data_IF_753594393104
#
_entry.id   IF_753594393104
#
_cell.length_a   1.000
_cell.length_b   1.000
_cell.length_c   1.000
_cell.angle_alpha   90.00
_cell.angle_beta   90.00
_cell.angle_gamma   90.00
#
_symmetry.space_group_name_H-M   'P 1'
#
loop_
_entity.id
_entity.type
_entity.pdbx_description
1 polymer ?
#
# COMPACT_ATOMS: atom_id res chain seq x y z
N UNK A 1 -1.69 33.66 -6.97
CA UNK A 1 -1.57 34.41 -8.56
C UNK A 1 -1.79 33.37 -9.44
N UNK A 2 -1.93 34.39 -10.72
CA UNK A 2 -2.28 34.25 -11.74
C UNK A 2 -1.66 33.71 -12.68
N UNK A 3 -1.42 32.91 -13.70
CA UNK A 3 -0.63 32.22 -14.51
C UNK A 3 -0.14 33.39 -15.26
N UNK A 4 -0.89 34.45 -15.45
CA UNK A 4 0.00 35.42 -16.27
C UNK A 4 0.74 36.94 -15.84
N UNK A 5 0.64 36.67 -14.10
CA UNK A 5 1.36 37.27 -13.55
C UNK A 5 2.85 36.86 -13.04
N UNK A 6 2.97 35.11 -12.85
CA UNK A 6 4.28 34.75 -12.50
C UNK A 6 5.05 34.70 -14.38
N UNK A 7 4.35 34.66 -15.03
CA UNK A 7 4.83 35.15 -16.35
C UNK A 7 5.51 36.25 -16.84
N UNK A 8 5.08 37.00 -16.35
CA UNK A 8 5.14 39.01 -16.16
C UNK A 8 6.46 38.96 -15.82
N UNK A 9 6.26 38.18 -14.03
CA UNK A 9 7.54 38.52 -13.47
C UNK A 9 8.48 37.76 -13.78
N UNK A 10 8.65 36.86 -14.60
CA UNK A 10 9.73 35.92 -15.15
C UNK A 10 10.32 36.51 -16.92
N UNK A 11 9.16 37.48 -17.40
CA UNK A 11 9.86 38.16 -18.44
C UNK A 11 10.54 39.39 -17.94
N UNK A 12 10.44 40.22 -16.41
CA UNK A 12 11.29 41.07 -16.12
C UNK A 12 12.07 41.02 -15.57
N UNK A 13 12.56 39.36 -15.29
CA UNK A 13 13.78 39.30 -14.51
C UNK A 13 13.36 39.57 -13.01
N UNK A 14 12.64 39.67 -12.30
CA UNK A 14 12.04 39.53 -11.22
C UNK A 14 12.20 38.34 -10.57
N UNK A 15 11.74 37.47 -10.86
CA UNK A 15 12.56 36.05 -10.74
C UNK A 15 12.60 34.84 -11.47
N UNK A 16 13.83 34.08 -10.92
CA UNK A 16 14.51 32.98 -11.42
C UNK A 16 13.79 31.69 -12.18
N UNK A 17 14.03 31.29 -13.37
CA UNK A 17 13.04 30.53 -13.98
C UNK A 17 12.81 29.08 -13.00
N UNK A 18 14.03 28.78 -11.91
CA UNK A 18 13.51 27.79 -11.21
C UNK A 18 12.25 28.03 -10.03
N UNK A 19 12.30 29.65 -9.76
CA UNK A 19 11.02 30.04 -8.92
C UNK A 19 10.12 30.48 -9.37
N UNK A 20 9.80 30.63 -10.87
CA UNK A 20 8.65 30.64 -11.84
C UNK A 20 7.84 29.33 -11.59
N UNK A 21 9.23 28.64 -12.21
CA UNK A 21 8.32 26.87 -12.40
C UNK A 21 7.35 26.58 -10.91
N UNK A 22 7.92 26.98 -9.93
CA UNK A 22 7.61 26.40 -8.32
C UNK A 22 6.44 27.19 -7.80
N UNK A 23 6.33 28.29 -8.93
CA UNK A 23 5.07 29.14 -8.15
C UNK A 23 4.05 28.93 -9.31
N UNK A 24 4.27 28.12 -10.56
CA UNK A 24 3.00 27.98 -11.59
C UNK A 24 2.68 26.22 -11.33
N UNK A 25 3.57 25.45 -10.49
CA UNK A 25 3.38 24.28 -10.40
C UNK A 25 3.84 23.98 -8.83
N UNK A 26 2.59 24.39 -8.07
CA UNK A 26 3.07 24.46 -6.30
C UNK A 26 2.85 23.19 -5.93
N UNK A 27 4.03 22.06 -5.33
CA UNK A 27 3.88 21.20 -5.30
C UNK A 27 2.70 20.39 -4.14
N UNK A 28 1.55 19.94 -4.89
CA UNK A 28 0.62 19.52 -3.82
C UNK A 28 1.09 18.72 -2.73
N UNK A 29 0.46 18.91 -1.82
CA UNK A 29 1.13 18.22 -0.66
C UNK A 29 0.28 17.14 -0.42
N UNK A 30 1.04 15.85 -1.62
CA UNK A 30 0.24 14.74 -1.19
C UNK A 30 0.11 14.42 0.20
N UNK A 31 -1.22 13.59 0.89
CA UNK A 31 -1.81 13.83 1.44
C UNK A 31 -0.92 12.34 1.89
N UNK A 32 -0.17 12.09 3.20
CA UNK A 32 1.03 11.08 3.37
C UNK A 32 0.04 9.58 3.83
N UNK A 33 -0.11 8.72 2.97
CA UNK A 33 -0.83 7.09 3.44
C UNK A 33 -0.70 7.04 4.95
N UNK A 34 -1.79 6.91 5.57
CA UNK A 34 -1.27 6.28 6.81
C UNK A 34 -1.18 5.44 6.76
N UNK A 35 0.13 4.64 7.28
CA UNK A 35 0.80 2.96 7.65
C UNK A 35 -0.36 2.53 8.91
N UNK A 36 -0.51 1.25 8.04
CA UNK A 36 -1.46 0.21 8.92
C UNK A 36 -0.19 -0.35 9.70
N UNK A 37 -0.76 -0.57 11.30
CA UNK A 37 0.27 -1.33 12.38
C UNK A 37 -0.19 -2.87 12.20
N UNK A 38 -1.59 -3.02 11.97
CA UNK A 38 -2.20 -4.31 12.09
C UNK A 38 -2.69 -4.88 10.75
N UNK A 39 -2.58 -6.31 10.53
CA UNK A 39 -3.57 -6.98 9.80
C UNK A 39 -3.92 -7.93 10.30
N UNK A 40 -5.19 -8.25 9.80
CA UNK A 40 -6.51 -9.67 10.53
C UNK A 40 -6.63 -10.14 9.49
N UNK A 41 -6.90 -11.50 9.12
CA UNK A 41 -6.98 -12.39 8.69
C UNK A 41 -8.35 -13.08 8.75
N UNK A 42 -9.01 -13.24 7.63
CA UNK A 42 -10.22 -14.02 7.54
C UNK A 42 -9.91 -15.07 6.31
N UNK A 43 -10.29 -16.52 6.65
CA UNK A 43 -10.13 -17.17 5.95
C UNK A 43 -11.25 -18.67 6.07
N UNK A 44 -11.60 -18.36 4.85
CA UNK A 44 -13.04 -19.68 4.37
C UNK A 44 -12.31 -20.34 3.75
N UNK A 45 -12.48 -22.07 4.07
CA UNK A 45 -11.77 -23.13 3.74
C UNK A 45 -13.26 -24.09 3.10
N UNK A 46 -13.75 -24.11 1.86
CA UNK A 46 -15.08 -25.08 1.13
C UNK A 46 -14.75 -26.34 2.30
N UNK A 47 -15.73 -26.83 2.19
CA UNK A 47 -15.94 -27.87 2.91
C UNK A 47 -15.17 -28.85 3.89
N UNK A 48 -14.65 -27.83 4.68
CA UNK A 48 -14.21 -27.58 6.19
C UNK A 48 -14.74 -26.52 7.25
N UNK A 49 -15.90 -26.78 7.47
CA UNK A 49 -16.99 -25.64 8.62
C UNK A 49 -15.67 -25.60 10.39
N UNK A 50 -14.85 -27.10 10.03
CA UNK A 50 -14.37 -27.03 11.55
C UNK A 50 -12.48 -26.29 11.41
N UNK A 51 -12.38 -26.84 10.35
CA UNK A 51 -10.80 -25.87 9.65
C UNK A 51 -11.11 -24.64 9.54
N UNK A 52 -12.07 -23.97 9.04
CA UNK A 52 -12.02 -22.47 9.12
C UNK A 52 -12.78 -21.96 10.46
N UNK A 53 -13.28 -22.62 11.22
CA UNK A 53 -13.60 -21.86 12.84
C UNK A 53 -12.12 -22.13 13.30
N UNK A 54 -11.88 -23.27 13.87
CA UNK A 54 -10.36 -23.53 13.84
C UNK A 54 -9.20 -21.96 13.86
N UNK A 55 -8.91 -22.04 12.28
CA UNK A 55 -8.27 -21.06 11.92
C UNK A 55 -8.96 -19.58 11.62
N UNK A 56 -9.91 -19.21 12.02
CA UNK A 56 -10.51 -17.80 12.46
C UNK A 56 -10.35 -17.16 13.74
N UNK A 57 -10.48 -18.30 14.66
CA UNK A 57 -10.47 -18.29 15.93
C UNK A 57 -8.60 -17.98 16.07
N UNK A 58 -7.83 -18.90 15.80
CA UNK A 58 -6.37 -18.49 16.10
C UNK A 58 -5.61 -17.23 15.41
N UNK A 59 -6.45 -16.81 14.62
CA UNK A 59 -6.46 -15.02 13.82
C UNK A 59 -7.55 -14.56 14.48
N UNK A 60 -8.10 -14.42 15.49
CA UNK A 60 -9.03 -13.49 15.60
C UNK A 60 -8.35 -12.38 16.15
N UNK A 61 -7.25 -12.67 16.50
CA UNK A 61 -6.64 -10.99 17.09
C UNK A 61 -5.50 -10.32 15.90
N UNK A 62 -5.71 -9.35 15.79
CA UNK A 62 -4.74 -8.78 14.66
C UNK A 62 -3.65 -8.80 14.82
N UNK A 63 -3.01 -9.68 13.65
CA UNK A 63 -1.21 -9.50 14.01
C UNK A 63 -0.77 -8.40 13.64
N UNK A 64 0.54 -7.95 14.40
CA UNK A 64 1.15 -6.76 14.01
C UNK A 64 2.31 -6.84 12.94
N UNK A 65 2.10 -6.16 11.93
CA UNK A 65 2.99 -6.28 10.73
C UNK A 65 4.39 -5.98 10.84
N UNK A 66 4.82 -5.62 11.80
CA UNK A 66 6.40 -5.80 11.78
C UNK A 66 6.53 -7.61 12.24
N UNK A 67 5.56 -8.47 12.67
CA UNK A 67 5.89 -10.05 12.89
C UNK A 67 5.87 -10.14 11.01
N UNK A 68 4.77 -10.17 10.60
CA UNK A 68 4.86 -10.16 9.32
C UNK A 68 6.06 -10.24 8.34
N UNK A 69 6.79 -8.68 8.34
CA UNK A 69 7.84 -8.27 7.60
C UNK A 69 8.81 -9.06 8.11
N UNK A 70 9.01 -9.56 9.37
CA UNK A 70 10.20 -10.19 10.35
C UNK A 70 10.36 -11.88 9.69
N UNK A 71 8.91 -12.38 9.41
CA UNK A 71 9.04 -13.58 8.93
C UNK A 71 9.20 -13.59 7.15
N UNK A 72 8.66 -12.94 6.74
CA UNK A 72 9.09 -12.62 5.09
C UNK A 72 10.30 -12.17 4.83
N UNK A 73 11.31 -10.94 5.88
CA UNK A 73 12.69 -10.48 5.41
C UNK A 73 13.44 -11.47 4.18
N UNK A 74 13.66 -12.95 4.68
CA UNK A 74 14.07 -13.60 3.91
C UNK A 74 13.55 -13.88 2.16
N UNK A 75 12.17 -13.20 1.86
CA UNK A 75 11.60 -13.71 0.71
C UNK A 75 11.25 -11.92 -0.21
N UNK A 76 11.62 -11.13 0.34
CA UNK A 76 11.14 -9.91 0.33
C UNK A 76 11.71 -9.35 -1.16
N UNK A 77 12.82 -10.03 -1.31
CA UNK A 77 13.62 -9.33 -3.09
C UNK A 77 13.01 -9.98 -3.81
N UNK A 78 12.34 -11.42 -3.74
CA UNK A 78 11.97 -12.20 -5.00
C UNK A 78 11.10 -11.48 -5.54
N UNK A 79 10.72 -11.55 -6.80
CA UNK A 79 9.68 -11.30 -7.98
C UNK A 79 8.44 -11.85 -7.37
N UNK A 80 7.14 -11.42 -7.59
CA UNK A 80 6.10 -11.83 -7.13
C UNK A 80 5.23 -12.63 -8.67
N UNK A 81 5.71 -12.23 -9.05
CA UNK A 81 5.94 -13.18 -11.00
C UNK A 81 6.59 -12.58 -12.31
N UNK A 82 6.95 -13.28 -12.78
CA UNK A 82 7.73 -13.20 -14.05
C UNK A 82 7.06 -12.06 -14.80
N UNK A 83 5.61 -11.91 -14.62
CA UNK A 83 4.91 -11.03 -15.55
C UNK A 83 4.49 -9.72 -14.93
N UNK A 84 4.76 -9.30 -13.98
CA UNK A 84 4.79 -7.69 -13.01
C UNK A 84 6.13 -7.96 -12.65
N UNK A 85 6.51 -6.44 -12.49
CA UNK A 85 8.11 -6.21 -12.31
C UNK A 85 7.69 -5.74 -10.99
N UNK A 86 7.14 -6.33 -9.86
CA UNK A 86 6.51 -5.44 -8.73
C UNK A 86 6.90 -6.55 -7.80
N UNK A 87 8.37 -6.00 -7.03
CA UNK A 87 8.63 -6.90 -5.64
C UNK A 87 7.48 -7.02 -4.44
N UNK A 88 8.30 -8.32 -3.93
CA UNK A 88 7.19 -8.87 -2.72
C UNK A 88 6.98 -7.43 -1.86
N UNK A 89 8.48 -6.91 -1.59
CA UNK A 89 8.58 -5.07 -0.59
C UNK A 89 7.31 -4.17 -1.16
N UNK A 90 7.32 -4.07 -2.15
CA UNK A 90 6.42 -3.02 -2.91
C UNK A 90 5.14 -3.55 -2.47
N UNK A 91 4.50 -4.88 -2.69
CA UNK A 91 3.18 -5.42 -2.24
C UNK A 91 3.29 -5.61 -1.44
N UNK A 92 4.27 -5.24 0.07
CA UNK A 92 4.22 -5.55 1.27
C UNK A 92 3.72 -4.09 1.82
N UNK A 93 4.52 -3.00 1.11
CA UNK A 93 4.03 -1.89 1.26
C UNK A 93 3.15 -1.11 0.99
N UNK A 94 2.94 -1.34 -0.29
CA UNK A 94 0.77 -1.20 -0.74
C UNK A 94 -0.16 -1.66 0.02
N UNK A 95 0.35 -2.96 0.71
CA UNK A 95 -0.74 -3.73 1.60
C UNK A 95 -0.66 -2.90 3.10
N UNK A 96 0.95 -2.51 3.42
CA UNK A 96 0.74 -1.47 4.54
C UNK A 96 0.46 -0.63 4.85
N UNK A 97 -0.70 0.33 3.70
CA UNK A 97 -1.28 1.08 3.54
C UNK A 97 -2.76 1.54 4.70
N UNK A 98 -3.00 2.03 5.72
CA UNK A 98 -4.49 1.76 6.42
C UNK A 98 -5.55 1.71 5.50
N UNK A 99 -6.46 0.63 5.74
CA UNK A 99 -7.82 0.51 5.01
C UNK A 99 -7.83 -0.40 3.50
N UNK A 100 -6.21 -0.48 3.30
CA UNK A 100 -5.90 -2.07 1.95
C UNK A 100 -6.63 -3.07 2.75
N UNK A 101 -7.25 -3.54 1.65
CA UNK A 101 -8.24 -5.41 1.94
C UNK A 101 -7.37 -6.10 0.64
N UNK A 102 -6.89 -7.11 0.90
CA UNK A 102 -6.23 -8.07 -0.39
C UNK A 102 -7.18 -9.06 -0.51
N UNK A 103 -7.66 -9.63 -1.53
CA UNK A 103 -8.76 -10.79 -1.45
C UNK A 103 -8.32 -12.04 -2.36
N UNK A 104 -7.72 -13.00 -1.96
CA UNK A 104 -7.00 -13.86 -2.41
C UNK A 104 -8.09 -14.88 -2.64
N UNK A 105 -8.19 -15.74 -3.90
CA UNK A 105 -9.33 -16.86 -4.33
C UNK A 105 -8.20 -17.52 -4.94
N UNK A 106 -8.37 -18.73 -3.87
CA UNK A 106 -7.38 -19.72 -4.39
C UNK A 106 -8.50 -21.22 -5.40
N UNK A 107 -7.31 -22.06 -6.53
CA UNK A 107 -8.09 -22.83 -7.36
C UNK A 107 -8.84 -23.81 -6.18
N UNK A 108 -8.93 -23.93 -5.02
CA UNK A 108 -10.07 -25.04 -4.64
C UNK A 108 -10.57 -24.40 -4.35
N UNK A 109 -11.36 -23.08 -4.30
CA UNK A 109 -12.23 -22.32 -3.87
C UNK A 109 -11.90 -21.48 -2.32
N UNK A 110 -10.80 -22.22 -1.87
CA UNK A 110 -10.43 -21.25 -0.44
C UNK A 110 -10.54 -19.64 -0.93
N UNK A 111 -10.83 -18.97 0.06
CA UNK A 111 -10.43 -17.37 0.08
C UNK A 111 -9.88 -16.62 1.34
N UNK A 112 -8.96 -16.36 0.80
CA UNK A 112 -8.70 -15.22 2.01
C UNK A 112 -8.69 -14.61 1.93
N UNK A 113 -9.28 -13.17 2.93
CA UNK A 113 -9.46 -11.44 2.65
C UNK A 113 -8.17 -11.29 4.01
N UNK A 114 -7.10 -10.56 3.72
CA UNK A 114 -6.39 -9.96 4.89
C UNK A 114 -6.68 -7.99 4.31
N UNK A 115 -7.03 -7.77 5.63
CA UNK A 115 -7.24 -6.34 6.08
C UNK A 115 -6.33 -5.72 6.92
N UNK A 116 -5.88 -4.64 6.49
CA UNK A 116 -4.88 -3.69 7.39
C UNK A 116 -5.68 -2.48 8.01
N UNK A 117 -5.13 -2.62 9.70
CA UNK A 117 -6.37 -1.72 10.55
C UNK A 117 -5.06 -1.03 11.08
#
# INVERSE_FOLDING_TARGET
MTKNEVLNKLSKNEVSSNDAYQMLYPKTKQAKARKARFIKFRINIPDSKGATYFINVLFALPIPIGLVKLFLRGRMNQPVSDQFPISMKEVIDLAAIKGTFVKVIAKDQTKILIKTI
#
